data_IF_620204855978
#
_entry.id   IF_620204855978
#
_cell.length_a   1.000
_cell.length_b   1.000
_cell.length_c   1.000
_cell.angle_alpha   90.00
_cell.angle_beta   90.00
_cell.angle_gamma   90.00
#
_symmetry.space_group_name_H-M   'P 1'
#
loop_
_entity.id
_entity.type
_entity.pdbx_description
1 polymer ?
#
# COMPACT_ATOMS: atom_id res chain seq x y z
N UNK A 1 -16.53 0.80 -7.29
CA UNK A 1 -17.28 2.04 -7.81
C UNK A 1 -17.76 2.31 -8.68
N UNK A 2 -17.30 2.07 -10.26
CA UNK A 2 -18.38 2.17 -11.29
C UNK A 2 -19.26 1.73 -11.48
N UNK A 3 -19.78 0.54 -11.04
CA UNK A 3 -20.86 -1.00 -10.41
C UNK A 3 -21.78 -0.13 -9.76
N UNK A 4 -21.04 0.22 -8.40
CA UNK A 4 -22.17 0.88 -7.91
C UNK A 4 -22.76 2.49 -8.06
N UNK A 5 -21.86 3.10 -9.09
CA UNK A 5 -22.76 4.20 -10.21
C UNK A 5 -23.56 4.19 -11.31
N UNK A 6 -23.76 2.78 -11.23
CA UNK A 6 -24.69 2.31 -12.03
C UNK A 6 -24.26 1.92 -13.52
N UNK A 7 -22.83 2.02 -13.56
CA UNK A 7 -22.02 1.42 -15.26
C UNK A 7 -22.30 0.20 -15.13
N UNK A 8 -22.61 -0.12 -16.51
CA UNK A 8 -22.47 -1.98 -16.58
C UNK A 8 -20.91 -1.59 -17.03
N UNK A 9 -19.89 -3.13 -15.98
CA UNK A 9 -18.46 -3.67 -16.01
C UNK A 9 -18.54 -4.60 -16.42
N UNK A 10 -17.63 -4.54 -17.78
CA UNK A 10 -17.26 -5.75 -17.45
C UNK A 10 -15.49 -6.15 -17.08
N UNK A 11 -15.17 -7.20 -16.37
CA UNK A 11 -13.53 -7.02 -15.86
C UNK A 11 -13.61 -8.36 -16.23
N UNK A 12 -11.94 -8.43 -16.89
CA UNK A 12 -11.44 -9.72 -17.44
C UNK A 12 -9.98 -9.16 -16.83
N UNK A 13 -9.13 -10.93 -16.97
CA UNK A 13 -8.06 -11.41 -15.80
C UNK A 13 -7.33 -12.12 -16.92
N UNK A 14 -6.53 -11.85 -17.76
CA UNK A 14 -5.51 -13.15 -17.96
C UNK A 14 -5.18 -14.67 -17.27
N UNK A 15 -5.30 -14.23 -16.12
CA UNK A 15 -4.74 -14.94 -15.33
C UNK A 15 -6.34 -16.40 -14.20
N UNK A 16 -5.78 -17.21 -13.84
CA UNK A 16 -6.45 -18.13 -13.60
C UNK A 16 -7.33 -17.36 -11.99
N UNK A 17 -6.53 -16.76 -11.63
CA UNK A 17 -6.80 -16.22 -10.32
C UNK A 17 -6.68 -14.75 -10.05
N UNK A 18 -7.80 -14.05 -9.00
CA UNK A 18 -8.13 -12.75 -8.49
C UNK A 18 -5.96 -12.15 -8.05
N UNK A 19 -6.36 -11.00 -8.46
CA UNK A 19 -5.38 -9.42 -8.00
C UNK A 19 -4.31 -9.75 -8.42
N UNK A 20 -3.96 -10.46 -9.70
CA UNK A 20 -2.57 -10.26 -10.78
C UNK A 20 -0.97 -10.07 -9.91
N UNK A 21 -0.48 -8.87 -9.86
CA UNK A 21 0.79 -8.69 -9.21
C UNK A 21 0.24 -8.83 -7.63
N UNK A 22 -0.72 -8.59 -6.79
CA UNK A 22 -0.49 -7.92 -5.72
C UNK A 22 -1.39 -9.85 -5.27
N UNK A 23 -1.62 -10.74 -5.84
CA UNK A 23 -2.26 -11.89 -5.83
C UNK A 23 -1.59 -12.78 -3.86
N UNK A 24 -2.05 -13.19 -3.82
CA UNK A 24 -2.08 -14.06 -2.57
C UNK A 24 -2.15 -15.85 -2.84
N UNK A 25 -0.97 -16.02 -3.21
CA UNK A 25 -0.89 -17.78 -3.86
C UNK A 25 -0.89 -18.69 -2.96
N UNK A 26 -1.77 -20.05 -2.89
CA UNK A 26 -1.77 -21.00 -2.36
C UNK A 26 -2.36 -22.25 -3.29
N UNK A 27 -2.38 -23.52 -2.87
CA UNK A 27 -1.26 -24.26 -1.87
C UNK A 27 0.17 -23.77 -1.93
N UNK A 28 0.70 -23.66 -1.13
CA UNK A 28 2.69 -23.36 -1.28
C UNK A 28 3.14 -24.15 -2.44
N UNK A 29 2.81 -25.32 -3.11
CA UNK A 29 3.14 -25.70 -3.88
C UNK A 29 3.16 -24.83 -5.20
N UNK A 30 2.12 -24.40 -5.45
CA UNK A 30 1.97 -22.99 -6.60
C UNK A 30 3.02 -22.11 -6.54
N UNK A 31 3.42 -21.87 -5.21
CA UNK A 31 4.02 -20.48 -5.14
C UNK A 31 5.61 -21.20 -4.92
N UNK A 32 5.87 -22.33 -5.04
CA UNK A 32 7.24 -22.71 -5.32
C UNK A 32 7.61 -23.08 -6.53
N UNK A 33 6.40 -23.54 -7.39
CA UNK A 33 6.22 -23.49 -8.70
C UNK A 33 6.36 -21.95 -9.42
N UNK A 34 5.67 -21.21 -9.11
CA UNK A 34 6.11 -19.51 -9.93
C UNK A 34 7.93 -18.99 -9.48
N UNK A 35 7.91 -19.34 -8.51
CA UNK A 35 9.79 -19.59 -8.30
C UNK A 35 10.51 -20.56 -8.74
N UNK A 36 10.27 -21.05 -9.34
CA UNK A 36 10.98 -22.57 -10.33
C UNK A 36 11.87 -23.05 -8.82
N UNK A 37 11.43 -23.58 -8.25
CA UNK A 37 11.88 -24.21 -6.92
C UNK A 37 11.61 -25.45 -6.51
N UNK A 38 11.34 -26.08 -7.90
CA UNK A 38 10.40 -27.74 -7.25
C UNK A 38 9.38 -27.95 -6.60
N UNK A 39 9.57 -28.88 -5.42
CA UNK A 39 8.56 -29.08 -4.78
C UNK A 39 8.87 -28.50 -3.25
N UNK A 40 8.34 -28.30 -2.40
CA UNK A 40 8.05 -27.55 -0.86
C UNK A 40 8.72 -28.83 -0.25
N UNK A 41 9.92 -28.57 0.74
CA UNK A 41 10.09 -29.78 1.82
C UNK A 41 9.19 -30.21 2.23
N UNK A 42 9.37 -31.23 2.58
CA UNK A 42 8.25 -32.10 3.40
C UNK A 42 7.66 -31.54 4.95
N UNK A 43 8.75 -30.85 5.57
CA UNK A 43 8.17 -30.10 6.64
C UNK A 43 7.18 -28.85 6.82
N UNK A 44 7.06 -28.74 5.42
CA UNK A 44 5.39 -27.92 4.96
C UNK A 44 4.87 -28.32 4.61
N UNK A 45 4.15 -29.74 5.33
CA UNK A 45 3.53 -31.09 4.67
C UNK A 45 1.86 -30.14 4.68
N UNK A 46 1.54 -29.43 5.24
CA UNK A 46 0.34 -28.48 5.59
C UNK A 46 0.06 -27.52 4.19
N UNK A 47 0.67 -27.93 2.76
CA UNK A 47 0.47 -26.73 2.13
C UNK A 47 -0.84 -25.85 1.78
N UNK A 48 -2.08 -25.93 2.27
CA UNK A 48 -3.03 -25.04 2.37
C UNK A 48 -2.72 -23.82 3.24
N UNK A 49 -2.76 -24.32 4.58
CA UNK A 49 -2.33 -23.03 5.64
C UNK A 49 -1.31 -22.23 5.27
N UNK A 50 -0.61 -22.25 3.81
CA UNK A 50 0.05 -20.74 3.57
C UNK A 50 -0.89 -20.41 2.25
N UNK A 51 -1.23 -18.78 2.58
CA UNK A 51 -1.52 -18.09 1.72
C UNK A 51 -0.31 -17.05 1.00
N UNK A 52 0.44 -17.41 0.73
CA UNK A 52 1.53 -16.01 0.47
C UNK A 52 1.72 -14.72 -0.60
N UNK A 53 1.31 -13.49 -0.18
CA UNK A 53 1.23 -12.49 -1.00
C UNK A 53 2.45 -12.09 -1.66
N UNK A 54 2.16 -11.79 -2.77
CA UNK A 54 3.31 -10.82 -4.04
C UNK A 54 4.08 -9.85 -3.61
N UNK A 55 3.16 -8.91 -2.72
CA UNK A 55 3.75 -7.26 -2.47
C UNK A 55 3.79 -7.45 -1.31
N UNK A 56 4.77 -6.58 -0.39
CA UNK A 56 5.40 -6.02 1.01
C UNK A 56 4.14 -5.60 1.60
N UNK A 57 4.50 -5.65 3.21
CA UNK A 57 3.73 -4.84 4.08
C UNK A 57 4.82 -4.55 5.03
N UNK A 58 4.36 -3.86 6.31
CA UNK A 58 5.06 -2.87 7.26
C UNK A 58 4.83 -3.45 8.68
N UNK A 59 6.11 -3.57 9.40
CA UNK A 59 6.20 -3.84 10.97
C UNK A 59 7.15 -2.68 11.80
N UNK A 60 7.12 -2.20 12.32
CA UNK A 60 8.19 -1.48 13.24
C UNK A 60 9.09 -1.99 14.22
N UNK A 61 9.99 -2.31 14.31
CA UNK A 61 11.27 -2.09 15.25
C UNK A 61 11.13 -0.88 15.98
N UNK A 62 11.23 -0.82 17.40
CA UNK A 62 11.05 -0.21 18.37
C UNK A 62 12.49 1.07 18.44
N UNK A 63 12.27 2.29 18.02
CA UNK A 63 13.22 3.45 18.62
C UNK A 63 13.51 3.87 20.25
N UNK A 64 14.26 3.67 20.64
CA UNK A 64 14.63 3.70 21.90
C UNK A 64 14.86 5.46 21.87
N UNK A 65 14.19 6.58 22.24
CA UNK A 65 13.86 7.91 22.08
C UNK A 65 14.50 7.86 23.74
N UNK A 66 15.26 9.30 23.49
CA UNK A 66 15.79 9.67 25.32
C UNK A 66 14.70 10.30 26.17
N UNK A 67 14.68 10.59 27.61
CA UNK A 67 14.06 11.08 28.37
C UNK A 67 13.14 12.42 27.97
N UNK A 68 14.37 13.20 27.31
CA UNK A 68 14.09 14.58 27.15
C UNK A 68 13.29 14.83 25.95
N UNK A 69 13.73 13.78 24.77
CA UNK A 69 13.02 13.78 23.37
C UNK A 69 11.75 13.53 23.70
N UNK A 70 11.29 12.48 24.23
CA UNK A 70 10.12 11.77 24.99
C UNK A 70 9.34 13.25 25.18
N UNK A 71 9.77 14.01 26.01
CA UNK A 71 9.35 14.78 25.78
C UNK A 71 8.68 16.23 25.02
N UNK A 72 9.72 16.45 24.02
CA UNK A 72 9.75 17.06 23.11
C UNK A 72 8.37 16.53 21.83
N UNK A 73 8.80 15.11 21.81
CA UNK A 73 7.69 14.42 20.69
C UNK A 73 6.55 14.27 21.36
N UNK A 74 6.30 14.23 23.03
CA UNK A 74 4.69 13.94 23.18
C UNK A 74 4.24 15.64 23.10
N UNK A 75 4.88 16.89 22.92
CA UNK A 75 4.19 18.15 22.70
C UNK A 75 3.82 18.21 21.63
N UNK A 76 4.78 18.09 20.24
CA UNK A 76 4.04 17.96 19.05
C UNK A 76 3.31 17.02 18.73
N UNK A 77 3.16 15.49 18.88
CA UNK A 77 2.03 14.68 19.01
C UNK A 77 0.63 15.54 19.72
N UNK A 78 0.80 16.05 20.87
CA UNK A 78 -0.63 16.97 21.34
C UNK A 78 -0.66 18.20 20.52
N UNK A 79 0.48 18.34 19.70
CA UNK A 79 -0.26 19.96 19.00
C UNK A 79 -0.88 19.08 17.86
N UNK A 80 -0.33 18.40 17.18
CA UNK A 80 -1.21 17.11 15.99
C UNK A 80 -2.50 17.17 16.29
N UNK A 81 -2.90 16.15 17.52
CA UNK A 81 -3.95 15.63 18.00
C UNK A 81 -5.42 16.88 18.16
N UNK A 82 -4.51 17.99 18.77
CA UNK A 82 -5.68 18.90 19.12
C UNK A 82 -5.37 20.09 17.74
N UNK A 83 -5.02 19.74 17.09
CA UNK A 83 -5.32 20.43 15.58
C UNK A 83 -6.57 20.35 14.99
N UNK A 84 -7.41 21.29 14.51
CA UNK A 84 -8.47 21.40 13.84
C UNK A 84 -8.43 22.49 12.63
N UNK A 85 -8.66 21.78 11.80
CA UNK A 85 -7.98 23.13 10.47
C UNK A 85 -9.47 23.81 9.96
N UNK A 86 -10.34 23.98 11.06
CA UNK A 86 -11.23 25.18 10.76
C UNK A 86 -11.24 25.72 12.01
N UNK A 87 -11.03 25.88 12.84
CA UNK A 87 -10.44 26.35 14.26
C UNK A 87 -8.99 26.76 14.56
N UNK A 88 -8.96 28.54 14.12
CA UNK A 88 -7.39 28.65 14.20
C UNK A 88 -7.18 29.15 15.63
N UNK A 89 -8.45 28.53 16.69
CA UNK A 89 -7.89 28.79 18.08
C UNK A 89 -6.55 27.79 18.35
N UNK A 90 -6.74 26.36 18.14
CA UNK A 90 -5.70 25.21 17.57
C UNK A 90 -4.71 25.08 17.41
N UNK A 91 -4.45 26.19 16.65
CA UNK A 91 -3.16 26.75 15.57
C UNK A 91 -2.15 27.31 16.65
N UNK A 92 -2.31 27.51 18.00
CA UNK A 92 -1.58 28.41 18.73
C UNK A 92 -0.97 29.27 18.47
N UNK A 93 0.89 28.64 18.04
CA UNK A 93 1.45 29.46 17.71
C UNK A 93 2.25 29.08 16.21
N UNK A 94 1.83 28.43 16.14
CA UNK A 94 2.15 27.62 14.69
C UNK A 94 0.99 27.64 13.60
N UNK A 95 0.91 27.95 12.61
CA UNK A 95 0.07 27.77 11.65
C UNK A 95 0.70 26.93 10.16
N UNK A 96 -0.10 25.46 10.61
CA UNK A 96 0.55 24.39 9.39
C UNK A 96 -0.06 24.73 8.13
N UNK A 97 -1.02 25.60 7.82
CA UNK A 97 -1.63 26.16 6.32
C UNK A 97 -0.50 27.18 5.76
N UNK A 98 0.45 27.66 6.83
CA UNK A 98 1.75 28.71 5.85
C UNK A 98 3.19 28.35 6.12
N UNK A 99 3.25 27.33 7.42
CA UNK A 99 4.87 26.82 7.84
C UNK A 99 4.97 25.60 7.24
N UNK A 100 6.47 25.40 6.95
CA UNK A 100 7.00 24.33 6.01
C UNK A 100 6.59 22.99 7.50
N UNK A 101 6.95 22.14 7.25
CA UNK A 101 7.14 20.15 7.83
C UNK A 101 8.15 20.75 8.24
N UNK A 102 9.27 21.33 8.07
CA UNK A 102 10.82 21.37 8.64
C UNK A 102 10.33 22.23 10.45
N UNK A 103 10.12 23.68 10.27
CA UNK A 103 10.01 24.74 10.78
C UNK A 103 8.77 24.19 12.03
N UNK A 104 8.01 22.74 11.46
CA UNK A 104 7.13 22.42 12.47
C UNK A 104 7.97 21.63 13.90
N UNK A 105 9.04 21.06 13.05
CA UNK A 105 9.90 19.94 13.41
C UNK A 105 11.00 20.99 14.52
N UNK A 106 11.59 22.35 14.07
CA UNK A 106 12.35 23.11 14.32
C UNK A 106 11.15 23.94 15.83
N UNK A 107 10.34 24.41 15.39
CA UNK A 107 9.50 24.98 16.72
C UNK A 107 9.17 23.71 17.84
N UNK A 108 9.13 22.81 17.66
CA UNK A 108 8.91 21.36 18.56
C UNK A 108 10.52 21.16 19.32
N UNK A 109 11.73 21.41 18.83
CA UNK A 109 12.96 21.26 19.02
C UNK A 109 13.19 20.17 18.41
N UNK A 110 12.69 18.85 17.68
CA UNK A 110 12.73 16.98 17.83
C UNK A 110 13.99 17.31 17.27
N UNK A 111 14.83 15.97 17.31
CA UNK A 111 15.94 15.58 16.99
C UNK A 111 15.80 14.71 15.57
N UNK A 112 16.82 15.01 14.95
CA UNK A 112 16.34 14.32 12.90
C UNK A 112 16.15 12.90 13.51
N UNK A 113 16.37 11.96 14.47
CA UNK A 113 16.19 10.73 14.53
C UNK A 113 14.42 10.51 14.67
N UNK A 114 14.25 12.13 15.57
CA UNK A 114 12.24 11.45 15.82
C UNK A 114 11.93 12.31 14.42
N UNK A 115 12.35 12.93 13.58
CA UNK A 115 11.80 13.39 12.27
C UNK A 115 11.97 12.80 11.52
N UNK A 116 12.77 11.69 11.71
CA UNK A 116 12.53 10.33 10.03
C UNK A 116 11.46 9.22 10.75
N UNK A 117 11.54 9.30 12.33
CA UNK A 117 10.54 8.35 12.84
C UNK A 117 9.25 9.41 12.72
N UNK A 118 8.97 10.40 12.66
CA UNK A 118 7.99 11.20 12.15
C UNK A 118 7.00 11.18 11.08
N UNK A 119 8.27 11.73 9.96
CA UNK A 119 7.83 11.77 8.72
C UNK A 119 7.71 9.84 8.01
N UNK A 120 8.77 9.52 8.00
CA UNK A 120 8.67 7.88 7.75
C UNK A 120 7.91 6.84 7.94
N UNK A 121 7.60 6.91 9.10
CA UNK A 121 7.10 5.74 9.97
C UNK A 121 5.42 5.80 10.63
N UNK A 122 5.57 7.74 11.05
CA UNK A 122 3.92 7.76 11.21
C UNK A 122 3.24 8.65 10.04
N UNK A 123 3.88 9.19 9.35
CA UNK A 123 3.32 10.13 8.24
C UNK A 123 3.83 9.57 6.47
N UNK A 124 4.42 8.35 6.86
CA UNK A 124 4.44 7.76 5.82
C UNK A 124 5.30 7.78 4.39
N UNK A 125 5.83 9.27 4.79
CA UNK A 125 6.41 9.49 3.42
C UNK A 125 7.74 9.57 2.86
N UNK A 126 7.65 9.01 1.78
CA UNK A 126 8.41 8.29 0.57
C UNK A 126 9.62 8.90 0.45
N UNK A 127 10.35 9.79 1.15
CA UNK A 127 11.51 10.93 0.69
C UNK A 127 11.88 11.82 1.62
N UNK A 128 12.58 13.17 1.83
CA UNK A 128 12.48 13.99 2.54
C UNK A 128 12.17 15.54 2.11
N UNK A 129 11.55 15.68 1.28
CA UNK A 129 10.48 16.48 0.11
C UNK A 129 9.71 17.24 0.90
N UNK A 130 9.55 16.53 1.96
CA UNK A 130 8.03 16.35 2.34
C UNK A 130 8.45 17.82 3.40
N UNK A 131 9.74 17.82 3.95
CA UNK A 131 10.43 18.42 4.87
C UNK A 131 10.21 20.45 4.74
N UNK A 132 10.01 20.21 2.76
CA UNK A 132 9.69 21.92 2.43
C UNK A 132 8.24 22.02 2.01
N UNK A 133 7.21 21.14 2.32
CA UNK A 133 5.66 21.29 2.03
C UNK A 133 5.31 21.72 3.27
N UNK A 134 3.99 22.05 3.13
CA UNK A 134 3.01 22.24 3.89
C UNK A 134 2.57 21.63 5.07
N UNK A 135 2.81 22.03 6.70
CA UNK A 135 2.78 21.26 7.93
C UNK A 135 1.33 20.51 8.05
N UNK A 136 0.30 21.27 7.59
CA UNK A 136 -1.06 20.37 7.05
C UNK A 136 -1.13 19.05 7.34
N UNK A 137 -0.64 18.93 5.39
CA UNK A 137 -0.10 17.44 5.55
C UNK A 137 0.08 16.62 6.55
N UNK A 138 1.26 16.64 7.14
CA UNK A 138 2.01 16.15 8.04
C UNK A 138 1.30 16.10 9.31
N UNK A 139 0.45 17.52 9.68
CA UNK A 139 0.09 16.65 10.64
C UNK A 139 -1.44 15.90 10.77
N UNK A 140 -2.32 16.21 9.46
CA UNK A 140 -3.14 15.12 8.70
C UNK A 140 -3.03 13.30 9.13
N UNK A 141 -1.86 13.05 8.49
CA UNK A 141 -0.87 11.94 8.45
C UNK A 141 -0.75 11.56 9.99
N UNK A 142 -0.47 12.14 10.64
CA UNK A 142 -0.25 11.81 11.63
C UNK A 142 -1.12 11.46 13.07
N UNK A 143 -2.21 12.85 12.30
CA UNK A 143 -3.86 12.54 13.02
C UNK A 143 -4.16 10.81 12.90
N UNK A 144 -4.37 10.78 11.51
CA UNK A 144 -4.72 9.43 11.15
C UNK A 144 -3.92 8.08 11.64
N UNK A 145 -2.98 8.79 11.38
CA UNK A 145 -2.08 7.31 12.33
C UNK A 145 -2.80 6.86 13.76
N UNK A 146 -2.87 8.30 14.38
CA UNK A 146 -2.80 7.94 15.82
C UNK A 146 -4.36 7.75 16.03
N UNK A 147 -5.30 8.14 15.21
CA UNK A 147 -6.82 7.65 15.71
C UNK A 147 -6.71 6.52 14.89
N UNK A 148 -6.18 5.97 13.99
CA UNK A 148 -6.23 3.99 13.59
C UNK A 148 -5.91 3.27 14.53
N UNK A 149 -4.49 3.87 15.86
CA UNK A 149 -4.23 2.86 16.33
C UNK A 149 -5.03 2.84 17.75
N UNK A 150 -6.36 4.61 18.10
CA UNK A 150 -6.68 4.54 18.86
C UNK A 150 -8.11 3.51 18.72
N UNK A 151 -8.05 3.20 17.24
CA UNK A 151 -9.82 2.46 16.95
C UNK A 151 -9.09 1.28 17.33
N UNK A 152 -8.21 0.31 16.90
CA UNK A 152 -7.68 -1.13 16.96
C UNK A 152 -6.80 -1.37 18.01
N UNK A 153 -6.12 -0.44 18.54
CA UNK A 153 -5.58 -0.64 19.94
C UNK A 153 -3.91 -1.01 19.95
N UNK A 154 -3.69 -1.70 18.56
CA UNK A 154 -2.48 -2.59 18.52
C UNK A 154 -1.21 -1.93 17.39
N UNK A 155 -2.21 -1.74 16.55
CA UNK A 155 -1.54 -0.69 15.66
C UNK A 155 -2.34 -0.08 14.65
N UNK A 156 -1.69 0.60 13.34
CA UNK A 156 -3.23 1.36 12.66
C UNK A 156 -3.12 0.66 11.73
N UNK A 157 -2.54 -0.47 11.04
CA UNK A 157 -3.20 -1.50 10.43
C UNK A 157 -3.85 -2.37 10.58
N UNK A 158 -5.12 -2.75 9.58
CA UNK A 158 -6.02 -4.05 9.09
C UNK A 158 -5.27 -5.00 8.15
N UNK A 159 -5.33 -6.43 8.73
CA UNK A 159 -4.82 -6.94 7.56
C UNK A 159 -6.30 -8.24 7.62
N UNK A 160 -6.49 -8.27 6.48
CA UNK A 160 -7.73 -9.19 5.85
C UNK A 160 -6.80 -10.62 6.75
N UNK A 161 -7.60 -11.43 7.75
CA UNK A 161 -7.53 -12.90 7.30
C UNK A 161 -7.44 -13.88 5.98
N UNK A 162 -6.43 -14.84 5.99
CA UNK A 162 -6.30 -15.42 4.57
C UNK A 162 -5.67 -14.29 3.00
N UNK A 163 -5.03 -13.05 3.74
CA UNK A 163 -4.61 -12.64 3.12
C UNK A 163 -5.10 -11.57 1.75
N UNK A 164 -4.19 -10.20 1.18
CA UNK A 164 -4.61 -9.50 0.20
C UNK A 164 -5.80 -10.46 -1.21
N UNK A 165 -5.76 -11.27 -1.15
CA UNK A 165 -6.47 -12.05 -2.21
C UNK A 165 -7.93 -11.62 -2.04
N UNK A 166 -8.12 -11.69 -0.58
CA UNK A 166 -9.81 -11.40 -0.35
C UNK A 166 -10.22 -10.15 -0.72
N UNK A 167 -9.66 -9.00 -0.74
CA UNK A 167 -9.91 -7.46 -1.26
C UNK A 167 -9.86 -8.01 -2.66
N UNK A 168 -9.33 -8.15 -3.44
CA UNK A 168 -9.73 -8.40 -5.41
C UNK A 168 -11.54 -8.79 -5.32
N UNK A 169 -11.27 -10.21 -4.63
CA UNK A 169 -12.56 -10.95 -4.35
C UNK A 169 -13.60 -10.36 -3.96
N UNK A 170 -13.62 -9.73 -2.64
CA UNK A 170 -14.90 -8.39 -2.05
C UNK A 170 -15.04 -8.02 -3.59
N UNK A 171 -14.34 -6.92 -3.92
CA UNK A 171 -14.51 -6.06 -5.07
C UNK A 171 -15.21 -6.77 -6.11
N UNK A 172 -14.62 -8.01 -6.55
CA UNK A 172 -15.20 -8.87 -7.69
C UNK A 172 -16.59 -9.04 -7.46
N UNK A 173 -16.98 -9.73 -6.20
CA UNK A 173 -18.45 -10.15 -5.38
C UNK A 173 -19.65 -8.90 -5.44
N UNK A 174 -18.46 -7.20 -4.95
CA UNK A 174 -19.32 -6.41 -4.95
C UNK A 174 -19.87 -5.95 -6.40
N UNK A 175 -19.16 -6.02 -7.26
CA UNK A 175 -19.55 -5.52 -8.52
C UNK A 175 -20.53 -6.22 -9.60
N UNK A 176 -19.95 -7.67 -9.03
CA UNK A 176 -21.14 -8.86 -9.72
C UNK A 176 -22.52 -8.00 -8.96
N UNK A 177 -22.64 -7.86 -8.06
CA UNK A 177 -23.94 -7.72 -7.14
C UNK A 177 -24.61 -6.20 -7.81
N UNK A 178 -23.70 -5.48 -8.63
CA UNK A 178 -24.27 -4.38 -9.08
C UNK A 178 -24.25 -4.50 -10.21
N UNK A 179 -24.51 -6.00 -11.05
CA UNK A 179 -24.43 -6.09 -12.48
C UNK A 179 -23.32 -6.41 -13.19
N UNK A 180 -22.48 -6.32 -12.78
CA UNK A 180 -20.93 -6.13 -13.57
C UNK A 180 -20.70 -7.63 -14.27
N UNK A 181 -19.37 -7.50 -14.67
CA UNK A 181 -19.44 -9.64 -15.01
C UNK A 181 -17.81 -9.70 -14.87
N UNK A 182 -17.66 -10.35 -14.04
CA UNK A 182 -15.89 -11.22 -14.13
C UNK A 182 -15.69 -12.16 -14.92
N UNK A 183 -14.53 -12.19 -15.43
CA UNK A 183 -14.04 -13.54 -16.38
C UNK A 183 -12.60 -13.40 -16.01
N UNK A 184 -12.01 -14.93 -15.06
CA UNK A 184 -10.93 -15.29 -15.23
C UNK A 184 -10.17 -16.16 -16.37
N UNK A 185 -9.23 -16.39 -16.50
CA UNK A 185 -8.52 -17.27 -17.57
C UNK A 185 -9.12 -17.04 -19.16
N UNK A 186 -8.82 -15.40 -19.02
CA UNK A 186 -8.84 -14.64 -20.24
C UNK A 186 -7.77 -13.98 -21.32
N UNK A 187 -7.04 -14.65 -22.31
CA UNK A 187 -5.88 -14.38 -22.70
C UNK A 187 -6.20 -12.86 -23.60
N UNK A 188 -5.71 -11.95 -23.27
CA UNK A 188 -5.88 -10.70 -24.45
C UNK A 188 -4.93 -9.44 -24.26
N UNK A 189 -3.62 -10.04 -25.43
CA UNK A 189 -2.69 -9.65 -25.53
C UNK A 189 -2.79 -8.83 -27.21
N UNK A 190 -3.95 -8.41 -27.84
CA UNK A 190 -3.61 -7.48 -28.59
C UNK A 190 -4.59 -6.37 -28.60
N UNK A 191 -4.53 -4.93 -29.25
CA UNK A 191 -4.72 -3.58 -29.87
C UNK A 191 -4.89 -3.30 -30.63
N UNK A 192 -6.42 -3.00 -30.85
CA UNK A 192 -7.26 -2.83 -32.38
C UNK A 192 -7.89 -1.70 -32.28
N UNK A 193 -7.13 -0.71 -32.67
CA UNK A 193 -7.29 0.83 -32.78
C UNK A 193 -8.49 0.83 -34.25
N UNK A 194 -8.94 2.32 -33.64
CA UNK A 194 -10.13 2.12 -34.46
C UNK A 194 -10.30 3.76 -35.01
N UNK A 195 -10.78 3.85 -36.55
CA UNK A 195 -10.55 4.13 -37.72
C UNK A 195 -10.37 6.03 -36.98
N UNK A 196 -10.48 6.23 -36.08
CA UNK A 196 -10.45 7.95 -35.52
C UNK A 196 -9.29 7.84 -34.83
N UNK A 197 -8.87 7.00 -34.49
CA UNK A 197 -7.26 6.60 -33.60
C UNK A 197 -7.22 6.66 -32.04
N UNK A 198 -9.01 6.24 -31.74
CA UNK A 198 -8.62 6.07 -30.53
C UNK A 198 -7.62 4.79 -29.64
N UNK A 199 -7.45 4.68 -28.74
CA UNK A 199 -5.86 3.69 -28.18
C UNK A 199 -7.02 2.25 -27.26
N UNK A 200 -6.17 1.03 -27.50
CA UNK A 200 -6.32 0.15 -27.12
C UNK A 200 -5.07 -0.94 -26.61
N UNK A 201 -4.07 -0.22 -26.13
CA UNK A 201 -2.92 -0.53 -25.26
C UNK A 201 -2.18 -0.33 -26.11
N UNK A 202 -0.52 -0.77 -25.26
CA UNK A 202 0.33 0.14 -25.30
C UNK A 202 1.77 -0.76 -24.80
N UNK A 203 3.09 -0.25 -25.40
CA UNK A 203 4.56 -0.70 -24.09
C UNK A 203 5.20 0.83 -24.24
N UNK A 204 5.84 1.18 -23.21
CA UNK A 204 7.02 2.04 -22.98
C UNK A 204 7.18 1.40 -21.54
N UNK A 205 8.43 2.64 -21.49
CA UNK A 205 9.73 1.89 -20.25
C UNK A 205 9.81 3.32 -20.16
N UNK A 206 11.04 4.12 -18.80
CA UNK A 206 10.96 3.42 -17.19
C UNK A 206 11.88 4.63 -16.28
N UNK A 207 11.82 5.07 -15.55
CA UNK A 207 13.02 5.93 -14.65
C UNK A 207 12.22 5.37 -13.12
N UNK A 208 12.86 5.75 -11.88
CA UNK A 208 13.16 5.03 -10.76
C UNK A 208 13.21 5.84 -9.17
N UNK A 209 12.94 5.75 -8.21
CA UNK A 209 12.99 6.20 -6.89
C UNK A 209 13.15 4.72 -6.17
N UNK A 210 13.07 5.27 -4.65
CA UNK A 210 14.21 4.66 -3.59
C UNK A 210 13.98 4.67 -2.01
N UNK A 211 13.47 3.28 -1.56
CA UNK A 211 13.60 2.98 -0.24
C UNK A 211 13.86 1.39 0.17
N UNK A 212 14.06 0.52 1.50
CA UNK A 212 13.68 -0.39 1.85
C UNK A 212 12.50 -0.86 3.37
N UNK A 213 11.58 -1.86 2.72
CA UNK A 213 10.72 -1.99 3.99
C UNK A 213 10.79 -3.94 4.28
N UNK A 214 10.43 -3.74 5.16
CA UNK A 214 10.13 -5.18 6.34
C UNK A 214 8.91 -4.86 6.43
N UNK A 215 8.29 -6.60 5.97
CA UNK A 215 7.34 -7.38 6.77
C UNK A 215 7.51 -8.48 7.90
N UNK A 216 6.67 -8.70 8.46
CA UNK A 216 6.27 -10.26 9.23
C UNK A 216 4.98 -10.67 9.74
N UNK A 217 4.23 -11.84 9.09
CA UNK A 217 3.28 -12.11 9.13
C UNK A 217 3.24 -13.87 9.46
N UNK A 218 2.14 -14.38 9.79
CA UNK A 218 2.03 -15.62 10.41
C UNK A 218 0.67 -16.38 10.47
N UNK A 219 0.94 -17.78 11.17
CA UNK A 219 -0.71 -18.35 11.08
C UNK A 219 -1.34 -17.38 12.32
N UNK A 220 -1.13 -16.58 12.83
CA UNK A 220 -2.00 -15.43 13.39
C UNK A 220 -2.83 -15.12 12.18
N UNK A 221 -2.94 -15.13 10.88
CA UNK A 221 -3.66 -14.31 10.05
C UNK A 221 -4.20 -15.25 9.29
N UNK A 222 -4.08 -16.77 9.42
CA UNK A 222 -4.08 -17.71 8.39
C UNK A 222 -3.54 -17.70 7.10
N UNK A 223 -2.41 -17.30 7.19
CA UNK A 223 -1.31 -17.34 6.05
C UNK A 223 0.05 -17.86 5.93
N UNK A 224 0.45 -18.74 6.69
CA UNK A 224 1.28 -19.56 7.29
C UNK A 224 0.92 -20.70 8.01
N UNK A 225 1.75 -22.02 7.71
CA UNK A 225 1.51 -23.11 9.03
C UNK A 225 2.09 -22.45 10.32
N UNK A 226 1.58 -22.80 11.27
CA UNK A 226 1.42 -23.00 12.71
C UNK A 226 3.18 -22.90 12.92
N UNK A 227 3.85 -22.07 13.89
CA UNK A 227 5.35 -22.41 13.83
C UNK A 227 6.52 -21.15 13.04
N UNK A 228 5.44 -21.43 11.72
CA UNK A 228 6.22 -20.48 10.96
C UNK A 228 5.60 -18.97 10.62
N UNK A 229 6.75 -18.05 10.12
CA UNK A 229 6.50 -16.76 9.87
C UNK A 229 6.48 -16.31 8.33
N UNK A 230 5.85 -15.57 7.58
CA UNK A 230 6.34 -15.53 6.09
C UNK A 230 6.75 -14.04 6.35
N UNK A 231 8.00 -13.62 6.25
CA UNK A 231 8.42 -12.30 6.02
C UNK A 231 8.85 -11.78 4.72
N UNK A 232 8.90 -10.68 4.47
CA UNK A 232 8.64 -9.97 3.13
C UNK A 232 9.70 -8.66 3.18
N UNK A 233 10.93 -8.41 2.75
CA UNK A 233 11.91 -7.82 2.50
C UNK A 233 11.66 -7.09 1.38
N UNK A 234 11.54 -5.79 0.84
CA UNK A 234 11.61 -4.69 -0.55
C UNK A 234 12.18 -3.90 -0.65
N UNK A 235 12.75 -3.38 -1.90
CA UNK A 235 13.78 -2.19 -1.88
C UNK A 235 13.15 -2.06 -3.73
N UNK A 236 12.83 -0.54 -3.47
CA UNK A 236 13.39 -0.49 -5.05
C UNK A 236 15.11 -0.62 -5.73
N UNK A 237 14.92 -0.94 -6.90
CA UNK A 237 16.38 -1.31 -7.08
C UNK A 237 17.33 -0.10 -7.54
N UNK A 238 18.13 0.18 -7.08
CA UNK A 238 19.51 0.90 -7.07
C UNK A 238 21.13 0.88 -7.92
N UNK A 239 21.28 -0.66 -7.65
CA UNK A 239 21.92 -0.76 -8.38
C UNK A 239 22.34 -2.37 -9.17
N UNK A 240 23.35 -3.09 -9.88
CA UNK A 240 23.71 -4.70 -10.48
C UNK A 240 23.26 -5.72 -9.69
N UNK A 241 23.38 -5.31 -8.32
CA UNK A 241 23.17 -6.38 -7.10
C UNK A 241 21.70 -6.06 -6.03
N UNK A 242 20.57 -6.26 -6.87
CA UNK A 242 19.52 -5.80 -5.53
C UNK A 242 19.18 -6.76 -4.02
N UNK A 243 20.12 -8.29 -4.11
CA UNK A 243 20.13 -8.91 -3.52
C UNK A 243 20.77 -8.01 -2.11
N UNK A 244 21.67 -7.41 -2.42
CA UNK A 244 22.68 -6.75 -1.56
C UNK A 244 21.78 -5.47 -0.81
N UNK A 245 21.35 -5.02 -1.54
CA UNK A 245 20.02 -3.82 -1.15
C UNK A 245 19.57 -3.84 -0.04
N UNK A 246 18.80 -5.03 -0.14
CA UNK A 246 17.59 -5.46 0.84
C UNK A 246 18.65 -6.49 1.75
N UNK A 247 19.91 -6.71 1.68
CA UNK A 247 20.67 -6.95 3.31
C UNK A 247 20.24 -6.76 4.60
N UNK A 248 20.57 -5.24 4.48
CA UNK A 248 19.90 -5.00 6.27
C UNK A 248 18.67 -5.01 6.77
N UNK A 249 17.76 -5.20 5.48
CA UNK A 249 16.03 -5.55 6.20
C UNK A 249 16.11 -7.41 6.36
N UNK A 250 17.08 -8.12 5.74
CA UNK A 250 17.31 -9.60 6.04
C UNK A 250 17.80 -9.88 7.08
N UNK A 251 18.93 -9.18 7.21
CA UNK A 251 19.59 -9.06 8.89
C UNK A 251 18.98 -9.52 10.00
N UNK A 252 17.88 -8.55 9.93
CA UNK A 252 16.69 -8.23 11.12
C UNK A 252 15.82 -9.22 11.27
N UNK A 253 15.88 -10.41 10.19
CA UNK A 253 14.79 -11.89 10.25
C UNK A 253 15.84 -12.85 11.37
N UNK A 254 16.67 -12.81 11.66
CA UNK A 254 17.86 -13.66 11.69
C UNK A 254 17.69 -15.34 10.88
N UNK A 255 17.61 -16.26 11.75
CA UNK A 255 17.22 -17.58 10.68
C UNK A 255 16.62 -17.47 9.54
N UNK A 256 16.94 -17.91 8.65
CA UNK A 256 15.86 -17.70 7.79
C UNK A 256 16.06 -19.01 6.96
N UNK A 257 14.55 -19.97 7.18
CA UNK A 257 14.56 -21.33 6.71
C UNK A 257 14.56 -21.57 4.80
N UNK A 258 13.74 -20.66 4.24
CA UNK A 258 13.77 -20.55 2.78
C UNK A 258 14.07 -19.09 2.34
N UNK A 259 14.13 -18.46 1.26
CA UNK A 259 14.48 -17.19 0.68
C UNK A 259 13.93 -17.40 -0.87
N UNK A 260 12.35 -16.56 -0.84
CA UNK A 260 12.53 -16.48 -2.51
C UNK A 260 12.45 -14.79 -2.74
N UNK A 261 13.10 -15.08 -3.94
CA UNK A 261 13.71 -13.34 -4.93
C UNK A 261 12.82 -13.21 -6.25
N UNK A 262 12.71 -11.63 -5.99
CA UNK A 262 12.27 -11.04 -7.18
C UNK A 262 12.42 -10.02 -7.95
N UNK A 263 12.89 -9.80 -8.63
CA UNK A 263 12.63 -8.17 -9.27
C UNK A 263 11.75 -7.80 -10.05
N UNK A 264 10.95 -6.97 -10.40
CA UNK A 264 9.53 -6.37 -10.88
C UNK A 264 9.88 -5.24 -11.25
N UNK A 265 9.98 -4.86 -12.37
CA UNK A 265 9.60 -3.75 -12.97
C UNK A 265 8.67 -2.48 -12.78
N UNK A 266 8.93 -1.80 -12.08
CA UNK A 266 7.11 -0.32 -12.29
C UNK A 266 6.90 0.26 -13.68
N UNK A 267 6.07 0.62 -13.49
CA UNK A 267 5.19 1.03 -15.08
C UNK A 267 4.09 2.37 -14.14
N UNK A 268 4.32 3.25 -14.73
CA UNK A 268 3.32 4.26 -14.91
C UNK A 268 2.72 4.71 -16.19
N UNK A 269 1.20 5.20 -15.85
CA UNK A 269 0.74 5.79 -17.50
C UNK A 269 1.62 7.05 -17.86
N UNK A 270 1.94 6.73 -19.05
CA UNK A 270 2.08 8.09 -20.27
C UNK A 270 1.47 9.13 -20.59
N UNK A 271 0.61 8.97 -20.55
CA UNK A 271 -0.87 9.90 -20.59
C UNK A 271 -2.07 9.57 -19.44
N UNK A 272 -2.80 10.84 -19.20
CA UNK A 272 -3.93 10.59 -18.32
C UNK A 272 -4.88 10.03 -18.67
N UNK A 273 -5.27 8.96 -20.30
CA UNK A 273 -6.09 8.45 -20.35
C UNK A 273 -7.54 9.57 -21.17
N UNK A 274 -7.22 10.85 -20.99
CA UNK A 274 -8.65 11.79 -21.26
C UNK A 274 -8.48 11.58 -22.44
N UNK A 275 -7.51 11.54 -23.19
CA UNK A 275 -7.73 11.68 -25.01
C UNK A 275 -8.00 10.41 -25.94
N UNK A 276 -7.42 9.29 -25.21
CA UNK A 276 -7.71 7.99 -25.56
C UNK A 276 -8.86 7.13 -25.40
N UNK A 277 -8.94 7.29 -24.02
CA UNK A 277 -10.28 6.44 -23.35
C UNK A 277 -9.41 5.15 -22.19
N UNK A 278 -8.29 5.55 -22.46
CA UNK A 278 -7.56 4.44 -21.66
C UNK A 278 -7.07 4.49 -20.34
N UNK A 279 -7.43 4.76 -19.58
CA UNK A 279 -7.25 4.79 -18.33
C UNK A 279 -6.23 3.52 -17.32
N UNK A 280 -4.87 3.52 -17.71
CA UNK A 280 -3.75 2.86 -17.05
C UNK A 280 -3.74 3.24 -15.24
N UNK A 281 -3.39 2.32 -14.49
CA UNK A 281 -3.11 2.47 -12.85
C UNK A 281 -1.65 1.74 -13.37
N UNK A 282 -0.76 2.48 -11.73
CA UNK A 282 0.58 2.38 -11.84
C UNK A 282 0.61 1.13 -11.05
N UNK A 283 1.92 0.68 -11.45
CA UNK A 283 2.48 -0.43 -10.46
C UNK A 283 2.32 -0.50 -9.07
N UNK A 284 2.01 -1.66 -8.16
CA UNK A 284 2.40 -1.32 -6.81
C UNK A 284 4.04 -1.02 -6.71
N UNK A 285 4.25 0.08 -6.18
CA UNK A 285 5.27 0.71 -5.76
C UNK A 285 6.00 -0.27 -4.58
N UNK A 286 7.01 -0.05 -4.45
CA UNK A 286 7.50 -0.60 -2.68
C UNK A 286 6.98 -0.59 -1.64
N UNK A 287 6.13 0.23 -1.42
CA UNK A 287 5.84 0.70 -0.35
C UNK A 287 4.56 -0.47 0.48
N UNK A 288 4.37 -0.29 1.62
CA UNK A 288 4.07 -1.12 2.58
C UNK A 288 2.28 -1.39 3.21
N UNK A 289 1.76 -0.13 2.43
CA UNK A 289 0.47 0.35 2.93
C UNK A 289 -0.38 0.89 1.59
N UNK A 290 -1.27 0.89 1.68
CA UNK A 290 -2.51 1.13 0.16
C UNK A 290 -2.52 2.71 0.53
N UNK A 291 -1.89 3.45 1.04
CA UNK A 291 -2.03 4.75 0.54
C UNK A 291 -1.92 5.43 -0.84
N UNK A 292 -0.28 4.84 -1.55
CA UNK A 292 -0.28 5.65 -3.33
C UNK A 292 -1.24 4.77 -4.02
N UNK A 293 -1.92 3.66 -3.71
CA UNK A 293 -2.39 2.87 -4.21
C UNK A 293 -4.12 3.43 -4.07
N UNK A 294 -4.43 3.86 -3.07
CA UNK A 294 -5.63 4.80 -2.66
C UNK A 294 -5.46 5.99 -3.93
N UNK A 295 -4.54 6.36 -3.70
CA UNK A 295 -4.11 7.74 -4.65
C UNK A 295 -4.68 7.72 -5.73
N UNK A 296 -3.76 6.23 -6.27
CA UNK A 296 -4.18 6.12 -7.57
C UNK A 296 -5.60 6.17 -8.46
N UNK A 297 -6.25 5.17 -7.59
CA UNK A 297 -7.23 5.09 -7.22
C UNK A 297 -8.63 5.71 -7.75
N UNK A 298 -8.10 6.73 -6.61
CA UNK A 298 -8.73 8.11 -7.05
C UNK A 298 -8.51 9.16 -8.12
N UNK A 299 -7.34 9.25 -8.43
CA UNK A 299 -6.75 10.35 -9.56
C UNK A 299 -7.75 9.17 -10.68
N UNK A 300 -7.23 7.52 -10.79
CA UNK A 300 -7.80 7.26 -11.91
C UNK A 300 -9.61 7.49 -12.07
N UNK A 301 -10.36 7.19 -10.95
CA UNK A 301 -11.79 7.54 -10.91
C UNK A 301 -12.22 8.95 -10.88
N UNK A 302 -11.20 9.80 -11.00
CA UNK A 302 -11.57 11.16 -11.79
C UNK A 302 -10.89 11.47 -12.97
N UNK A 303 -10.02 10.81 -13.40
CA UNK A 303 -9.72 10.72 -15.15
C UNK A 303 -10.80 9.76 -15.70
N UNK A 304 -11.53 9.08 -15.04
CA UNK A 304 -12.81 7.81 -15.82
C UNK A 304 -13.81 8.99 -16.09
N UNK A 305 -14.01 9.42 -15.02
CA UNK A 305 -15.78 10.25 -14.48
C UNK A 305 -15.57 11.71 -14.56
N UNK A 306 -14.59 12.57 -14.80
CA UNK A 306 -14.56 13.85 -14.56
C UNK A 306 -14.86 14.58 -13.84
N UNK A 307 -14.97 13.82 -12.32
CA UNK A 307 -15.08 14.47 -11.24
C UNK A 307 -14.43 13.84 -10.24
N UNK A 308 -14.18 14.49 -8.84
CA UNK A 308 -13.71 13.36 -7.34
C UNK A 308 -14.53 12.89 -6.85
N UNK A 309 -14.14 11.90 -6.11
CA UNK A 309 -14.96 10.57 -5.50
C UNK A 309 -15.59 11.65 -4.25
N UNK A 310 -17.24 11.36 -4.23
CA UNK A 310 -18.00 11.88 -3.34
C UNK A 310 -17.83 10.65 -1.97
N UNK A 311 -16.59 10.64 -1.45
CA UNK A 311 -17.23 10.21 -0.20
C UNK A 311 -18.34 9.63 0.75
N UNK A 312 -18.95 10.58 0.69
CA UNK A 312 -20.16 11.11 1.45
C UNK A 312 -21.64 9.79 1.20
N UNK A 313 -20.99 9.10 -0.23
CA UNK A 313 -22.11 8.49 -1.01
C UNK A 313 -22.15 6.82 -0.61
N UNK A 314 -20.56 7.30 0.22
CA UNK A 314 -20.41 5.54 0.90
C UNK A 314 -21.02 5.36 2.29
N UNK A 315 -22.29 5.11 1.99
CA UNK A 315 -23.44 4.82 2.87
C UNK A 315 -23.75 3.23 3.12
N UNK A 316 -22.65 2.90 3.81
CA UNK A 316 -22.83 1.62 4.63
C UNK A 316 -22.67 1.55 6.33
N UNK A 317 -23.92 1.53 6.74
CA UNK A 317 -23.78 0.96 7.96
C UNK A 317 -23.26 -0.44 8.97
N UNK A 318 -22.02 -0.65 9.17
CA UNK A 318 -21.25 -1.72 9.26
C UNK A 318 -22.06 -2.82 10.21
N UNK A 319 -23.46 -2.61 10.57
CA UNK A 319 -24.27 -2.77 11.71
C UNK A 319 -25.23 -3.77 11.56
N UNK A 320 -25.85 -4.31 10.01
CA UNK A 320 -27.03 -4.14 9.64
C UNK A 320 -26.77 -5.70 8.90
N UNK A 321 -25.88 -6.85 9.34
CA UNK A 321 -25.81 -8.21 8.96
C UNK A 321 -25.90 -8.74 10.54
N UNK A 322 -26.74 -9.33 10.62
CA UNK A 322 -27.21 -10.30 12.50
C UNK A 322 -27.53 -11.28 12.40
#
# INVERSE_FOLDING_TARGET
MLSVSGKKVLHMDRNKYYGGESASITPLAEFYTKFNMGSPPPQYDKGRDWNVDLIPKFLMANGLMGIFEKRKYRNLLVFINDYDPANPSTFKKFNPKEKTCQELYDYFGVDKNTQDFTGHAVALYRDDSYLKTKAEELVHRCKLYSDSVARYGKSPYLYPLYGLGELPQGFARLSAIYGGTYMLDKPGDEIVTNETGEVVGVRSDKEVAKYIYVLAVSYAHNVAQKGYFLALVSAFVETANPELEIKPGLDLLGPIEQKFVTVTDLYEPVDDGTANKVFISKSFDATTHFETTCDDVLDMYRRITGADFDFSQVKHNLGEES
#
